data_IF_352025161506
#
_entry.id   IF_352025161506
#
_cell.length_a   1.000
_cell.length_b   1.000
_cell.length_c   1.000
_cell.angle_alpha   90.00
_cell.angle_beta   90.00
_cell.angle_gamma   90.00
#
_symmetry.space_group_name_H-M   'P 1'
#
loop_
_entity.id
_entity.type
_entity.pdbx_description
1 polymer ?
2 non-polymer ?
3 non-polymer ?
4 non-polymer ?
5 non-polymer ?
6 water ?
#
# COMPACT_ATOMS: atom_id res chain seq x y z
N UNK A 1 9.43 27.43 -5.17
CA UNK A 1 8.48 27.10 -4.10
C UNK A 1 7.07 27.49 -4.55
N UNK A 2 6.19 26.50 -4.61
CA UNK A 2 4.83 26.69 -5.12
C UNK A 2 3.98 25.58 -4.54
N UNK A 3 2.77 25.94 -4.08
CA UNK A 3 1.94 24.95 -3.40
C UNK A 3 0.63 24.67 -4.12
N UNK A 4 0.57 24.95 -5.43
CA UNK A 4 -0.59 24.60 -6.24
C UNK A 4 -0.31 23.33 -7.03
N UNK A 5 -1.37 22.54 -7.26
CA UNK A 5 -1.26 21.51 -8.28
C UNK A 5 -1.28 22.11 -9.67
N UNK A 6 -0.61 21.44 -10.60
CA UNK A 6 -0.74 21.82 -12.00
C UNK A 6 -2.14 21.46 -12.48
N UNK A 7 -2.50 21.99 -13.64
CA UNK A 7 -3.79 21.63 -14.22
C UNK A 7 -3.87 20.13 -14.47
N UNK A 8 -2.77 19.54 -14.96
CA UNK A 8 -2.75 18.10 -15.20
C UNK A 8 -2.96 17.32 -13.90
N UNK A 9 -2.28 17.73 -12.83
CA UNK A 9 -2.43 17.05 -11.55
C UNK A 9 -3.82 17.22 -11.00
N UNK A 10 -4.40 18.42 -11.13
CA UNK A 10 -5.77 18.60 -10.65
C UNK A 10 -6.72 17.69 -11.41
N UNK A 11 -6.50 17.55 -12.73
CA UNK A 11 -7.36 16.67 -13.54
C UNK A 11 -7.21 15.21 -13.11
N UNK A 12 -5.99 14.77 -12.84
CA UNK A 12 -5.77 13.41 -12.38
C UNK A 12 -6.50 13.17 -11.07
N UNK A 13 -6.37 14.10 -10.13
CA UNK A 13 -7.03 13.93 -8.84
C UNK A 13 -8.54 13.88 -9.03
N UNK A 14 -9.09 14.84 -9.80
CA UNK A 14 -10.53 14.93 -9.89
C UNK A 14 -11.12 13.73 -10.63
N UNK A 15 -10.43 13.23 -11.67
CA UNK A 15 -10.94 12.05 -12.37
C UNK A 15 -10.92 10.84 -11.47
N UNK A 16 -9.85 10.67 -10.68
CA UNK A 16 -9.79 9.54 -9.78
C UNK A 16 -10.86 9.66 -8.71
N UNK A 17 -11.11 10.88 -8.21
CA UNK A 17 -12.12 11.08 -7.19
C UNK A 17 -13.50 10.74 -7.73
N UNK A 18 -13.80 11.18 -8.96
CA UNK A 18 -15.10 10.85 -9.54
C UNK A 18 -15.24 9.35 -9.70
N UNK A 19 -14.20 8.64 -10.16
CA UNK A 19 -14.31 7.20 -10.31
C UNK A 19 -14.53 6.55 -8.94
N UNK A 20 -13.78 7.00 -7.94
CA UNK A 20 -13.96 6.43 -6.60
C UNK A 20 -15.37 6.63 -6.09
N UNK A 21 -15.94 7.83 -6.29
CA UNK A 21 -17.29 8.09 -5.78
C UNK A 21 -18.35 7.40 -6.63
N UNK A 22 -18.24 7.50 -7.94
CA UNK A 22 -19.35 7.11 -8.83
C UNK A 22 -19.31 5.66 -9.22
N UNK A 23 -18.16 4.99 -9.08
CA UNK A 23 -18.01 3.56 -9.40
C UNK A 23 -17.75 2.77 -8.13
N UNK A 24 -16.63 3.04 -7.46
CA UNK A 24 -16.24 2.13 -6.38
C UNK A 24 -17.10 2.29 -5.14
N UNK A 25 -17.54 3.53 -4.83
CA UNK A 25 -18.27 3.73 -3.58
C UNK A 25 -19.74 3.24 -3.66
N UNK A 26 -20.20 3.05 -4.90
CA UNK A 26 -21.49 2.44 -5.16
C UNK A 26 -21.54 1.05 -4.63
N UNK A 27 -22.44 0.92 -3.80
CA UNK A 27 -22.85 -0.29 -3.09
C UNK A 27 -21.73 -0.74 -2.15
N UNK A 28 -20.84 0.18 -1.74
CA UNK A 28 -19.76 -0.22 -0.84
C UNK A 28 -20.29 -0.74 0.48
N UNK A 29 -21.40 -0.19 1.00
CA UNK A 29 -21.84 -0.63 2.31
C UNK A 29 -22.20 -2.10 2.32
N UNK A 30 -22.80 -2.58 1.23
CA UNK A 30 -23.14 -4.00 1.17
C UNK A 30 -21.89 -4.87 1.13
N UNK A 31 -20.89 -4.47 0.32
CA UNK A 31 -19.67 -5.27 0.28
C UNK A 31 -18.95 -5.23 1.61
N UNK A 32 -18.94 -4.07 2.28
CA UNK A 32 -18.27 -3.97 3.59
C UNK A 32 -18.98 -4.87 4.59
N UNK A 33 -20.32 -4.83 4.61
CA UNK A 33 -21.08 -5.62 5.59
C UNK A 33 -20.86 -7.11 5.39
N UNK A 34 -20.73 -7.53 4.14
CA UNK A 34 -20.58 -8.95 3.81
C UNK A 34 -19.13 -9.37 3.73
N UNK A 35 -18.20 -8.44 3.96
CA UNK A 35 -16.76 -8.74 3.88
C UNK A 35 -16.35 -9.24 2.50
N UNK A 36 -16.90 -8.61 1.44
CA UNK A 36 -16.66 -9.04 0.06
C UNK A 36 -15.59 -8.17 -0.57
N UNK A 37 -14.60 -8.81 -1.19
CA UNK A 37 -13.69 -8.16 -2.13
C UNK A 37 -14.22 -8.54 -3.50
N UNK A 38 -14.80 -7.57 -4.21
CA UNK A 38 -15.33 -7.89 -5.54
C UNK A 38 -14.20 -7.86 -6.56
N UNK A 39 -13.77 -9.03 -7.03
CA UNK A 39 -12.66 -9.04 -7.99
C UNK A 39 -13.07 -8.39 -9.30
N UNK A 40 -14.33 -8.51 -9.71
CA UNK A 40 -14.73 -7.83 -10.94
C UNK A 40 -14.64 -6.30 -10.81
N UNK A 41 -15.03 -5.76 -9.63
CA UNK A 41 -14.91 -4.33 -9.40
C UNK A 41 -13.42 -3.94 -9.29
N UNK A 42 -12.62 -4.75 -8.59
CA UNK A 42 -11.19 -4.51 -8.48
C UNK A 42 -10.58 -4.39 -9.88
N UNK A 43 -10.95 -5.30 -10.79
CA UNK A 43 -10.38 -5.25 -12.13
C UNK A 43 -10.77 -3.98 -12.88
N UNK A 44 -12.02 -3.53 -12.71
CA UNK A 44 -12.40 -2.26 -13.34
C UNK A 44 -11.56 -1.10 -12.81
N UNK A 45 -11.28 -1.10 -11.51
CA UNK A 45 -10.44 -0.05 -10.95
C UNK A 45 -9.02 -0.14 -11.48
N UNK A 46 -8.49 -1.36 -11.54
CA UNK A 46 -7.12 -1.54 -12.08
C UNK A 46 -7.05 -0.97 -13.48
N UNK A 47 -8.00 -1.35 -14.32
CA UNK A 47 -7.99 -0.96 -15.73
C UNK A 47 -8.21 0.55 -15.91
N UNK A 48 -9.01 1.16 -15.02
CA UNK A 48 -9.18 2.61 -15.05
C UNK A 48 -7.83 3.32 -14.93
N UNK A 49 -6.89 2.74 -14.19
CA UNK A 49 -5.61 3.37 -14.03
C UNK A 49 -4.99 3.14 -12.67
N UNK A 50 -5.70 2.56 -11.70
CA UNK A 50 -5.13 2.38 -10.35
C UNK A 50 -4.04 1.30 -10.32
N UNK A 51 -3.89 0.47 -11.36
CA UNK A 51 -2.78 -0.48 -11.44
C UNK A 51 -1.66 0.01 -12.36
N UNK A 52 -1.61 1.31 -12.68
CA UNK A 52 -0.68 1.81 -13.71
C UNK A 52 0.59 2.44 -13.13
N UNK A 53 0.44 3.46 -12.28
CA UNK A 53 1.60 4.14 -11.73
C UNK A 53 2.58 4.58 -12.80
N UNK A 54 3.86 4.29 -12.58
CA UNK A 54 4.92 4.71 -13.50
C UNK A 54 5.09 3.84 -14.71
N UNK A 55 4.32 2.75 -14.87
CA UNK A 55 4.57 1.86 -16.00
C UNK A 55 4.39 2.62 -17.31
N UNK A 56 5.25 2.29 -18.26
CA UNK A 56 5.26 2.92 -19.56
C UNK A 56 4.05 2.53 -20.42
N UNK A 57 3.81 3.37 -21.44
CA UNK A 57 2.71 3.10 -22.36
C UNK A 57 2.87 1.75 -23.04
N UNK A 58 4.11 1.30 -23.24
CA UNK A 58 4.36 -0.01 -23.85
C UNK A 58 3.57 -1.12 -23.18
N UNK A 59 3.34 -1.01 -21.86
CA UNK A 59 2.70 -2.08 -21.11
C UNK A 59 1.34 -1.65 -20.60
N UNK A 60 0.79 -0.59 -21.16
CA UNK A 60 -0.55 -0.18 -20.80
C UNK A 60 -0.61 0.87 -19.71
N UNK A 61 0.53 1.37 -19.27
CA UNK A 61 0.55 2.32 -18.17
C UNK A 61 0.49 3.76 -18.64
N UNK A 62 0.60 4.63 -17.64
CA UNK A 62 0.36 6.03 -17.79
C UNK A 62 1.63 6.88 -17.60
N UNK A 63 2.77 6.24 -17.32
CA UNK A 63 4.04 6.95 -17.07
C UNK A 63 3.91 8.06 -16.04
N UNK A 64 3.18 7.76 -14.97
CA UNK A 64 2.99 8.77 -13.94
C UNK A 64 4.22 8.82 -13.02
N UNK A 65 4.48 9.98 -12.44
CA UNK A 65 5.48 10.05 -11.40
C UNK A 65 4.86 9.65 -10.05
N UNK A 66 5.70 9.71 -9.00
CA UNK A 66 5.24 9.37 -7.66
C UNK A 66 4.20 10.36 -7.16
N UNK A 67 4.38 11.66 -7.43
CA UNK A 67 3.38 12.63 -6.95
C UNK A 67 2.03 12.39 -7.65
N UNK A 68 2.03 12.20 -8.97
CA UNK A 68 0.79 11.93 -9.73
C UNK A 68 0.09 10.70 -9.18
N UNK A 69 0.89 9.65 -8.95
CA UNK A 69 0.34 8.38 -8.46
C UNK A 69 -0.26 8.56 -7.07
N UNK A 70 0.44 9.31 -6.21
CA UNK A 70 -0.07 9.60 -4.87
C UNK A 70 -1.37 10.39 -4.95
N UNK A 71 -1.48 11.36 -5.87
CA UNK A 71 -2.73 12.13 -5.98
C UNK A 71 -3.89 11.23 -6.35
N UNK A 72 -3.68 10.32 -7.29
CA UNK A 72 -4.76 9.40 -7.67
C UNK A 72 -5.19 8.60 -6.45
N UNK A 73 -4.22 8.16 -5.66
CA UNK A 73 -4.53 7.31 -4.50
C UNK A 73 -5.17 8.12 -3.39
N UNK A 74 -4.75 9.40 -3.22
CA UNK A 74 -5.41 10.24 -2.23
C UNK A 74 -6.89 10.38 -2.60
N UNK A 75 -7.17 10.67 -3.87
CA UNK A 75 -8.57 10.79 -4.32
C UNK A 75 -9.33 9.52 -4.03
N UNK A 76 -8.72 8.36 -4.30
CA UNK A 76 -9.34 7.06 -4.03
C UNK A 76 -9.68 6.92 -2.55
N UNK A 77 -8.75 7.32 -1.67
CA UNK A 77 -9.00 7.22 -0.24
C UNK A 77 -10.10 8.15 0.23
N UNK A 78 -10.25 9.32 -0.42
CA UNK A 78 -11.32 10.24 0.00
C UNK A 78 -12.66 9.79 -0.55
N UNK A 79 -12.69 9.26 -1.76
CA UNK A 79 -13.98 9.05 -2.48
C UNK A 79 -14.66 7.73 -2.24
N UNK A 80 -13.93 6.69 -1.86
CA UNK A 80 -14.51 5.37 -1.70
C UNK A 80 -14.44 4.91 -0.26
N UNK A 81 -15.58 4.51 0.31
CA UNK A 81 -15.56 3.91 1.63
C UNK A 81 -14.92 2.54 1.65
N UNK A 82 -14.79 1.89 0.49
CA UNK A 82 -14.29 0.52 0.45
C UNK A 82 -12.76 0.52 0.46
N UNK A 83 -12.21 0.91 1.61
CA UNK A 83 -10.77 1.07 1.74
C UNK A 83 -10.06 -0.29 1.67
N UNK A 84 -10.72 -1.37 2.08
CA UNK A 84 -10.11 -2.68 1.90
C UNK A 84 -9.81 -2.99 0.44
N UNK A 85 -10.77 -2.73 -0.47
CA UNK A 85 -10.51 -2.91 -1.89
C UNK A 85 -9.39 -1.98 -2.34
N UNK A 86 -9.43 -0.71 -1.88
CA UNK A 86 -8.41 0.24 -2.32
C UNK A 86 -7.01 -0.21 -1.87
N UNK A 87 -6.90 -0.69 -0.62
CA UNK A 87 -5.62 -1.17 -0.13
C UNK A 87 -5.13 -2.36 -0.96
N UNK A 88 -6.03 -3.30 -1.24
CA UNK A 88 -5.67 -4.46 -2.07
C UNK A 88 -5.13 -4.01 -3.42
N UNK A 89 -5.80 -3.07 -4.06
CA UNK A 89 -5.37 -2.61 -5.38
C UNK A 89 -4.02 -1.90 -5.31
N UNK A 90 -3.85 -1.06 -4.30
CA UNK A 90 -2.60 -0.32 -4.20
C UNK A 90 -1.42 -1.20 -3.82
N UNK A 91 -1.66 -2.26 -3.03
CA UNK A 91 -0.59 -3.22 -2.75
C UNK A 91 -0.14 -3.90 -4.04
N UNK A 92 -1.12 -4.32 -4.85
CA UNK A 92 -0.79 -4.94 -6.15
C UNK A 92 0.05 -3.97 -6.99
N UNK A 93 -0.38 -2.70 -7.09
CA UNK A 93 0.43 -1.73 -7.85
C UNK A 93 1.84 -1.57 -7.27
N UNK A 94 1.92 -1.23 -5.98
CA UNK A 94 3.19 -0.72 -5.47
C UNK A 94 4.19 -1.82 -5.20
N UNK A 95 3.71 -3.01 -4.79
CA UNK A 95 4.60 -4.09 -4.41
C UNK A 95 4.74 -5.16 -5.45
N UNK A 96 3.96 -5.13 -6.52
CA UNK A 96 4.02 -6.17 -7.54
C UNK A 96 4.24 -5.60 -8.94
N UNK A 97 3.33 -4.73 -9.41
CA UNK A 97 3.47 -4.15 -10.74
C UNK A 97 4.78 -3.40 -10.85
N UNK A 98 5.04 -2.51 -9.88
CA UNK A 98 6.20 -1.60 -9.99
C UNK A 98 7.52 -2.36 -9.96
N UNK A 99 7.76 -3.31 -9.04
CA UNK A 99 9.03 -4.04 -9.14
C UNK A 99 9.19 -4.82 -10.41
N UNK A 100 8.11 -5.44 -10.92
CA UNK A 100 8.24 -6.17 -12.18
C UNK A 100 8.63 -5.21 -13.30
N UNK A 101 7.99 -4.03 -13.35
CA UNK A 101 8.36 -3.05 -14.38
C UNK A 101 9.80 -2.58 -14.22
N UNK A 102 10.22 -2.28 -12.97
CA UNK A 102 11.52 -1.66 -12.75
C UNK A 102 12.68 -2.66 -12.88
N UNK A 103 12.46 -3.93 -12.57
CA UNK A 103 13.56 -4.88 -12.52
C UNK A 103 13.39 -6.12 -13.39
N UNK A 104 12.19 -6.39 -13.91
CA UNK A 104 12.01 -7.62 -14.68
C UNK A 104 12.67 -7.55 -16.04
N UNK A 105 13.05 -8.72 -16.53
CA UNK A 105 13.59 -8.82 -17.88
C UNK A 105 12.53 -8.45 -18.92
N UNK A 106 12.99 -8.17 -20.14
CA UNK A 106 12.04 -7.97 -21.23
C UNK A 106 11.12 -9.16 -21.39
N UNK A 107 11.65 -10.38 -21.28
CA UNK A 107 10.80 -11.55 -21.45
C UNK A 107 9.71 -11.62 -20.39
N UNK A 108 10.08 -11.39 -19.12
CA UNK A 108 9.08 -11.48 -18.07
C UNK A 108 8.05 -10.36 -18.20
N UNK A 109 8.51 -9.14 -18.50
CA UNK A 109 7.55 -8.04 -18.67
C UNK A 109 6.60 -8.33 -19.83
N UNK A 110 7.13 -8.84 -20.94
CA UNK A 110 6.29 -9.13 -22.09
C UNK A 110 5.24 -10.18 -21.76
N UNK A 111 5.57 -11.13 -20.88
CA UNK A 111 4.63 -12.20 -20.56
C UNK A 111 3.56 -11.74 -19.58
N UNK A 112 3.92 -10.91 -18.58
CA UNK A 112 3.02 -10.68 -17.45
C UNK A 112 2.62 -9.24 -17.19
N UNK A 113 3.44 -8.25 -17.60
CA UNK A 113 3.29 -6.91 -17.02
C UNK A 113 1.99 -6.25 -17.45
N UNK A 114 1.69 -6.25 -18.74
CA UNK A 114 0.46 -5.62 -19.17
C UNK A 114 -0.76 -6.29 -18.54
N UNK A 115 -0.72 -7.61 -18.36
CA UNK A 115 -1.85 -8.26 -17.69
C UNK A 115 -2.02 -7.73 -16.27
N UNK A 116 -0.90 -7.48 -15.54
CA UNK A 116 -1.03 -6.94 -14.19
C UNK A 116 -1.48 -5.48 -14.21
N UNK A 117 -1.06 -4.72 -15.20
CA UNK A 117 -1.39 -3.29 -15.30
C UNK A 117 -2.84 -3.06 -15.64
N UNK A 118 -3.42 -3.92 -16.48
CA UNK A 118 -4.68 -3.55 -17.15
C UNK A 118 -5.89 -4.31 -16.62
N UNK A 119 -5.78 -4.97 -15.47
CA UNK A 119 -6.96 -5.59 -14.88
C UNK A 119 -7.19 -7.04 -15.26
N UNK A 120 -6.14 -7.77 -15.68
CA UNK A 120 -6.32 -9.17 -16.08
C UNK A 120 -5.81 -10.20 -15.08
N UNK A 121 -4.70 -9.92 -14.41
CA UNK A 121 -4.17 -10.79 -13.38
C UNK A 121 -3.98 -9.98 -12.10
N UNK A 122 -4.24 -10.63 -10.97
CA UNK A 122 -4.00 -10.05 -9.65
C UNK A 122 -2.70 -10.65 -9.08
N UNK A 123 -1.86 -9.83 -8.45
CA UNK A 123 -0.60 -10.27 -7.88
C UNK A 123 -0.57 -10.06 -6.38
N UNK A 124 0.21 -10.88 -5.70
CA UNK A 124 0.51 -10.74 -4.27
C UNK A 124 2.03 -10.73 -4.09
N UNK A 125 2.51 -9.92 -3.14
CA UNK A 125 3.91 -9.79 -2.76
C UNK A 125 4.15 -10.64 -1.51
N UNK A 126 5.06 -11.60 -1.55
CA UNK A 126 5.25 -12.49 -0.43
C UNK A 126 6.69 -12.40 0.07
N UNK A 127 6.87 -11.62 1.14
CA UNK A 127 8.18 -11.41 1.75
C UNK A 127 8.19 -11.85 3.19
N UNK A 128 7.24 -11.38 3.99
CA UNK A 128 7.20 -11.63 5.43
C UNK A 128 7.07 -13.12 5.75
N UNK A 129 7.72 -13.53 6.83
CA UNK A 129 7.71 -14.90 7.31
C UNK A 129 7.43 -14.91 8.79
N UNK A 130 7.11 -16.08 9.36
CA UNK A 130 6.93 -16.17 10.82
C UNK A 130 8.07 -15.58 11.62
N UNK A 131 9.31 -15.75 11.18
CA UNK A 131 10.46 -15.25 11.95
C UNK A 131 11.15 -14.11 11.25
N UNK A 132 10.48 -13.48 10.30
CA UNK A 132 11.08 -12.35 9.58
C UNK A 132 9.99 -11.35 9.24
N UNK A 133 9.78 -10.39 10.17
CA UNK A 133 8.83 -9.32 9.99
C UNK A 133 9.61 -8.04 9.77
N UNK A 134 9.84 -7.30 10.88
CA UNK A 134 10.73 -6.13 10.78
C UNK A 134 12.11 -6.55 10.30
N UNK A 135 12.60 -7.69 10.79
CA UNK A 135 13.92 -8.22 10.41
C UNK A 135 13.75 -9.07 9.14
N UNK A 136 13.40 -8.37 8.05
CA UNK A 136 12.99 -9.07 6.83
C UNK A 136 14.14 -9.83 6.21
N UNK A 137 15.35 -9.34 6.38
CA UNK A 137 16.48 -10.00 5.72
C UNK A 137 16.91 -11.23 6.50
N UNK A 138 16.26 -11.56 7.62
CA UNK A 138 16.44 -12.88 8.18
C UNK A 138 15.41 -13.88 7.67
N UNK A 139 14.76 -13.57 6.53
CA UNK A 139 13.86 -14.57 5.94
C UNK A 139 14.60 -15.87 5.71
N UNK A 140 13.89 -16.96 5.89
CA UNK A 140 14.48 -18.29 5.81
C UNK A 140 14.05 -19.07 4.59
N UNK A 141 13.00 -18.65 3.87
CA UNK A 141 12.64 -19.38 2.66
C UNK A 141 13.86 -19.43 1.74
N UNK A 142 14.08 -20.60 1.10
CA UNK A 142 15.27 -20.80 0.31
C UNK A 142 14.88 -21.13 -1.12
N UNK A 143 15.54 -20.47 -2.06
CA UNK A 143 15.46 -20.81 -3.49
C UNK A 143 16.83 -21.34 -3.84
N UNK A 144 17.00 -22.65 -3.74
CA UNK A 144 18.32 -23.25 -3.91
C UNK A 144 18.60 -23.39 -5.40
N UNK A 145 19.66 -22.79 -5.93
CA UNK A 145 19.94 -22.94 -7.35
C UNK A 145 20.11 -24.40 -7.72
N UNK A 146 19.58 -24.75 -8.88
CA UNK A 146 19.72 -26.11 -9.39
C UNK A 146 19.76 -26.02 -10.89
N UNK A 147 19.96 -27.17 -11.55
CA UNK A 147 19.94 -27.17 -12.99
C UNK A 147 18.58 -26.65 -13.46
N UNK A 148 18.59 -25.59 -14.29
CA UNK A 148 17.39 -25.01 -14.89
C UNK A 148 16.69 -23.95 -14.05
N UNK A 149 17.11 -23.71 -12.80
CA UNK A 149 16.43 -22.69 -12.00
C UNK A 149 16.69 -22.91 -10.54
N UNK A 150 15.62 -23.11 -9.76
CA UNK A 150 15.72 -23.11 -8.31
C UNK A 150 14.71 -24.05 -7.73
N UNK A 151 15.02 -24.59 -6.53
CA UNK A 151 14.03 -25.33 -5.73
C UNK A 151 13.68 -24.48 -4.54
N UNK A 152 12.39 -24.16 -4.40
CA UNK A 152 11.90 -23.20 -3.40
C UNK A 152 11.16 -23.92 -2.29
N UNK A 153 11.55 -23.60 -1.04
CA UNK A 153 10.88 -24.09 0.15
C UNK A 153 10.74 -22.96 1.15
N UNK A 154 9.66 -22.96 1.93
CA UNK A 154 9.53 -21.95 2.99
C UNK A 154 8.07 -21.62 3.22
N UNK A 155 7.85 -20.58 4.02
CA UNK A 155 6.51 -20.17 4.41
C UNK A 155 6.47 -18.66 4.51
N UNK A 156 5.44 -18.06 3.92
CA UNK A 156 5.22 -16.64 4.00
C UNK A 156 3.89 -16.40 4.70
N UNK A 157 3.80 -15.29 5.45
CA UNK A 157 2.57 -14.98 6.19
C UNK A 157 2.19 -13.52 5.98
N UNK A 158 0.92 -13.20 6.29
CA UNK A 158 0.42 -11.82 6.19
C UNK A 158 0.37 -11.35 4.75
N UNK A 159 0.06 -12.24 3.79
CA UNK A 159 0.26 -11.89 2.39
C UNK A 159 -1.05 -11.35 1.82
N UNK A 160 -1.11 -10.03 1.65
CA UNK A 160 -2.28 -9.38 1.07
C UNK A 160 -2.51 -9.94 -0.32
N UNK A 161 -3.79 -10.19 -0.63
CA UNK A 161 -4.22 -10.72 -1.92
C UNK A 161 -3.89 -12.18 -2.18
N UNK A 162 -3.20 -12.88 -1.28
CA UNK A 162 -2.82 -14.25 -1.64
C UNK A 162 -4.04 -15.10 -2.03
N UNK A 163 -5.17 -15.03 -1.31
CA UNK A 163 -6.31 -15.91 -1.68
C UNK A 163 -6.89 -15.61 -3.04
N UNK A 164 -6.63 -14.44 -3.63
CA UNK A 164 -7.23 -14.07 -4.93
C UNK A 164 -6.17 -13.86 -6.01
N UNK A 165 -4.88 -14.09 -5.71
CA UNK A 165 -3.83 -13.73 -6.67
C UNK A 165 -3.67 -14.83 -7.72
N UNK A 166 -3.38 -14.41 -8.93
CA UNK A 166 -2.96 -15.31 -10.01
C UNK A 166 -1.47 -15.48 -10.07
N UNK A 167 -0.70 -14.48 -9.60
CA UNK A 167 0.75 -14.58 -9.58
C UNK A 167 1.27 -14.03 -8.28
N UNK A 168 2.45 -14.52 -7.91
CA UNK A 168 3.08 -14.18 -6.65
C UNK A 168 4.48 -13.68 -6.92
N UNK A 169 4.81 -12.55 -6.32
CA UNK A 169 6.18 -12.01 -6.35
C UNK A 169 6.78 -12.45 -5.03
N UNK A 170 7.72 -13.39 -5.06
CA UNK A 170 8.21 -14.00 -3.84
C UNK A 170 9.67 -13.67 -3.65
N UNK A 171 10.05 -13.48 -2.41
CA UNK A 171 11.44 -13.23 -2.03
C UNK A 171 11.95 -14.43 -1.25
N UNK A 172 13.15 -14.89 -1.59
CA UNK A 172 13.74 -16.05 -0.90
C UNK A 172 15.25 -15.98 -1.00
N UNK A 173 15.92 -16.73 -0.12
CA UNK A 173 17.39 -16.69 -0.09
C UNK A 173 17.97 -17.61 -1.16
N UNK A 174 18.77 -17.03 -2.05
CA UNK A 174 19.56 -17.82 -2.97
C UNK A 174 20.95 -18.05 -2.44
N UNK A 175 21.32 -17.36 -1.37
CA UNK A 175 22.57 -17.60 -0.67
C UNK A 175 22.24 -17.46 0.81
N UNK A 176 22.13 -18.55 1.52
CA UNK A 176 21.95 -18.47 2.97
C UNK A 176 23.19 -17.99 3.72
N UNK A 177 24.27 -17.62 3.02
CA UNK A 177 25.39 -17.02 3.73
C UNK A 177 25.08 -15.59 4.16
N UNK A 178 24.26 -14.87 3.40
CA UNK A 178 24.08 -13.43 3.58
C UNK A 178 22.62 -13.14 3.93
N UNK A 179 22.40 -11.93 4.42
CA UNK A 179 21.04 -11.46 4.63
C UNK A 179 20.56 -10.74 3.39
N UNK A 180 20.68 -9.42 3.40
CA UNK A 180 20.19 -8.56 2.33
C UNK A 180 20.73 -8.97 0.94
N UNK A 181 22.03 -9.26 0.84
CA UNK A 181 22.66 -9.59 -0.45
C UNK A 181 22.35 -11.03 -0.92
N UNK A 182 21.69 -11.81 -0.08
CA UNK A 182 21.39 -13.19 -0.32
C UNK A 182 19.99 -13.43 -0.76
N UNK A 183 19.18 -12.38 -0.93
CA UNK A 183 17.76 -12.52 -1.33
C UNK A 183 17.63 -12.31 -2.82
N UNK A 184 16.79 -13.15 -3.45
CA UNK A 184 16.38 -12.94 -4.84
C UNK A 184 14.86 -12.91 -4.90
N UNK A 185 14.35 -12.36 -5.99
CA UNK A 185 12.91 -12.22 -6.22
C UNK A 185 12.49 -13.05 -7.42
N UNK A 186 11.28 -13.60 -7.34
CA UNK A 186 10.79 -14.51 -8.39
C UNK A 186 9.30 -14.28 -8.61
N UNK A 187 8.84 -14.53 -9.83
CA UNK A 187 7.41 -14.55 -10.10
C UNK A 187 6.99 -16.01 -10.26
N UNK A 188 5.98 -16.43 -9.49
CA UNK A 188 5.43 -17.79 -9.61
C UNK A 188 3.93 -17.71 -9.82
N UNK A 189 3.41 -18.65 -10.60
CA UNK A 189 1.98 -18.68 -10.90
C UNK A 189 1.17 -19.50 -9.92
N UNK A 190 -0.04 -19.06 -9.64
CA UNK A 190 -1.00 -19.88 -8.94
C UNK A 190 -1.11 -21.22 -9.66
N UNK A 191 -1.13 -22.31 -8.90
CA UNK A 191 -1.31 -23.63 -9.46
C UNK A 191 0.00 -24.35 -9.70
N UNK A 192 1.14 -23.67 -9.58
CA UNK A 192 2.39 -24.38 -9.74
C UNK A 192 2.50 -25.49 -8.72
N UNK A 193 3.00 -26.68 -9.08
CA UNK A 193 3.10 -27.74 -8.09
C UNK A 193 3.96 -27.32 -6.90
N UNK A 194 3.45 -27.59 -5.70
CA UNK A 194 4.18 -27.24 -4.48
C UNK A 194 3.79 -25.90 -3.89
N UNK A 195 3.00 -25.10 -4.60
CA UNK A 195 2.54 -23.82 -4.06
C UNK A 195 1.21 -24.02 -3.35
N UNK A 196 1.20 -23.91 -2.03
CA UNK A 196 0.01 -24.17 -1.25
C UNK A 196 -0.46 -22.84 -0.65
N UNK A 197 -1.49 -22.25 -1.22
CA UNK A 197 -2.01 -20.97 -0.76
C UNK A 197 -3.05 -21.25 0.31
N UNK A 198 -2.88 -20.66 1.48
CA UNK A 198 -3.80 -20.93 2.57
C UNK A 198 -5.15 -20.28 2.34
N UNK A 199 -6.12 -20.74 3.12
CA UNK A 199 -7.43 -20.07 3.13
C UNK A 199 -7.32 -18.66 3.73
N UNK A 200 -8.22 -17.78 3.30
CA UNK A 200 -8.26 -16.42 3.87
C UNK A 200 -8.31 -16.49 5.38
N UNK A 201 -7.51 -15.63 6.02
CA UNK A 201 -7.52 -15.54 7.47
C UNK A 201 -8.24 -14.25 7.86
N UNK A 202 -9.36 -14.33 8.57
CA UNK A 202 -10.15 -13.12 8.83
C UNK A 202 -9.44 -12.16 9.76
N UNK A 203 -9.79 -10.88 9.63
CA UNK A 203 -9.27 -9.83 10.54
C UNK A 203 -10.36 -8.78 10.65
N UNK A 204 -10.32 -8.02 11.74
CA UNK A 204 -11.28 -6.96 11.97
C UNK A 204 -10.88 -5.68 11.26
N UNK A 205 -9.60 -5.46 11.01
CA UNK A 205 -9.09 -4.28 10.31
C UNK A 205 -9.00 -4.59 8.84
N UNK A 206 -9.40 -3.66 7.97
CA UNK A 206 -9.37 -3.90 6.54
C UNK A 206 -10.02 -5.26 6.24
N UNK A 207 -11.23 -5.46 6.77
CA UNK A 207 -11.71 -6.83 6.95
C UNK A 207 -12.05 -7.54 5.65
N UNK A 208 -12.34 -6.80 4.56
CA UNK A 208 -12.62 -7.43 3.29
C UNK A 208 -11.41 -7.48 2.37
N UNK A 209 -10.22 -7.08 2.87
CA UNK A 209 -9.00 -7.19 2.08
C UNK A 209 -8.35 -8.54 2.40
N UNK A 210 -8.41 -9.53 1.51
CA UNK A 210 -8.02 -10.89 1.92
C UNK A 210 -6.52 -11.01 2.09
N UNK A 211 -6.11 -11.75 3.11
CA UNK A 211 -4.72 -12.19 3.23
C UNK A 211 -4.69 -13.63 3.70
N UNK A 212 -3.52 -14.24 3.53
CA UNK A 212 -3.36 -15.63 4.02
C UNK A 212 -1.87 -15.97 4.07
N UNK A 213 -1.58 -17.17 4.56
CA UNK A 213 -0.24 -17.72 4.48
C UNK A 213 -0.05 -18.42 3.14
N UNK A 214 1.19 -18.60 2.72
CA UNK A 214 1.50 -19.46 1.60
C UNK A 214 2.66 -20.35 2.01
N UNK A 215 2.62 -21.61 1.59
CA UNK A 215 3.70 -22.55 1.87
C UNK A 215 4.27 -23.04 0.55
N UNK A 216 5.60 -23.08 0.47
CA UNK A 216 6.29 -23.62 -0.69
C UNK A 216 6.85 -24.97 -0.30
N UNK A 217 6.40 -26.03 -1.02
CA UNK A 217 6.90 -27.38 -0.80
C UNK A 217 7.59 -27.85 -2.07
N UNK A 218 8.91 -27.68 -2.13
CA UNK A 218 9.70 -28.17 -3.25
C UNK A 218 9.19 -27.65 -4.61
N UNK A 219 8.92 -26.35 -4.67
CA UNK A 219 8.54 -25.75 -5.95
C UNK A 219 9.75 -25.63 -6.85
N UNK A 220 9.63 -26.01 -8.12
CA UNK A 220 10.64 -25.70 -9.11
C UNK A 220 10.35 -24.35 -9.75
N UNK A 221 11.29 -23.41 -9.62
CA UNK A 221 11.18 -22.11 -10.28
C UNK A 221 12.09 -22.13 -11.50
N UNK A 222 11.55 -22.06 -12.71
CA UNK A 222 12.44 -21.95 -13.88
C UNK A 222 13.26 -20.66 -13.80
N UNK A 223 14.48 -20.74 -14.34
CA UNK A 223 15.43 -19.64 -14.35
C UNK A 223 14.78 -18.34 -14.85
N UNK A 224 13.95 -18.43 -15.90
CA UNK A 224 13.38 -17.23 -16.50
C UNK A 224 12.42 -16.50 -15.58
N UNK A 225 12.02 -17.07 -14.45
CA UNK A 225 11.08 -16.39 -13.56
C UNK A 225 11.75 -15.59 -12.46
N UNK A 226 13.08 -15.54 -12.44
CA UNK A 226 13.75 -14.64 -11.50
C UNK A 226 13.55 -13.20 -11.98
N UNK A 227 13.19 -12.32 -11.05
CA UNK A 227 13.01 -10.88 -11.31
C UNK A 227 14.31 -10.19 -10.95
N UNK A 228 14.93 -9.53 -11.93
CA UNK A 228 16.25 -8.91 -11.69
C UNK A 228 17.36 -9.93 -11.59
N UNK A 229 18.50 -9.46 -11.08
CA UNK A 229 19.71 -10.26 -10.97
C UNK A 229 19.69 -11.14 -9.71
N UNK A 230 20.55 -12.16 -9.72
CA UNK A 230 20.71 -12.97 -8.52
C UNK A 230 21.17 -12.10 -7.39
N UNK A 231 20.50 -12.22 -6.23
CA UNK A 231 20.95 -11.50 -5.05
C UNK A 231 20.48 -10.07 -5.00
N UNK A 232 19.67 -9.63 -5.96
CA UNK A 232 19.17 -8.25 -6.01
C UNK A 232 17.82 -8.06 -5.29
N UNK A 233 17.35 -9.21 -4.78
CA UNK A 233 16.03 -9.29 -4.21
C UNK A 233 15.86 -8.36 -3.04
N UNK A 234 16.92 -8.18 -2.21
CA UNK A 234 16.80 -7.20 -1.15
C UNK A 234 16.64 -5.79 -1.68
N UNK A 235 17.39 -5.44 -2.73
CA UNK A 235 17.26 -4.12 -3.32
C UNK A 235 15.90 -3.94 -3.97
N UNK A 236 15.40 -4.99 -4.63
CA UNK A 236 14.09 -4.91 -5.26
C UNK A 236 12.99 -4.73 -4.21
N UNK A 237 13.06 -5.51 -3.11
CA UNK A 237 12.10 -5.37 -2.03
C UNK A 237 12.14 -3.96 -1.46
N UNK A 238 13.35 -3.47 -1.18
CA UNK A 238 13.52 -2.13 -0.64
C UNK A 238 12.89 -1.08 -1.55
N UNK A 239 13.14 -1.17 -2.85
CA UNK A 239 12.59 -0.19 -3.77
C UNK A 239 11.06 -0.25 -3.79
N UNK A 240 10.50 -1.46 -3.75
CA UNK A 240 9.05 -1.63 -3.74
C UNK A 240 8.46 -1.01 -2.50
N UNK A 241 9.13 -1.15 -1.35
CA UNK A 241 8.62 -0.57 -0.11
C UNK A 241 8.70 0.95 -0.12
N UNK A 242 9.67 1.53 -0.81
CA UNK A 242 9.69 2.97 -1.00
C UNK A 242 8.43 3.43 -1.73
N UNK A 243 8.05 2.70 -2.79
CA UNK A 243 6.84 3.05 -3.52
C UNK A 243 5.60 2.82 -2.68
N UNK A 244 5.53 1.71 -1.96
CA UNK A 244 4.38 1.44 -1.14
C UNK A 244 4.24 2.48 -0.03
N UNK A 245 5.33 2.77 0.67
CA UNK A 245 5.26 3.75 1.76
C UNK A 245 4.99 5.14 1.19
N UNK A 246 5.56 5.46 0.04
CA UNK A 246 5.41 6.81 -0.50
C UNK A 246 4.02 7.09 -1.04
N UNK A 247 3.46 6.19 -1.85
CA UNK A 247 2.20 6.46 -2.57
C UNK A 247 0.99 5.74 -1.94
N UNK A 248 1.13 4.49 -1.50
CA UNK A 248 -0.01 3.79 -0.94
C UNK A 248 -0.53 4.55 0.27
N UNK A 249 0.37 5.18 1.05
CA UNK A 249 -0.04 5.89 2.26
C UNK A 249 -0.97 7.06 1.95
N UNK A 250 -0.96 7.57 0.72
CA UNK A 250 -1.87 8.65 0.32
C UNK A 250 -3.32 8.24 0.54
N UNK A 251 -3.64 6.94 0.54
CA UNK A 251 -4.99 6.49 0.82
C UNK A 251 -5.47 7.09 2.12
N UNK A 252 -4.61 7.13 3.13
CA UNK A 252 -5.01 7.52 4.46
C UNK A 252 -5.07 9.04 4.58
N UNK A 253 -4.34 9.78 3.73
CA UNK A 253 -4.51 11.24 3.65
C UNK A 253 -5.91 11.54 3.11
N UNK A 254 -6.32 10.87 2.01
CA UNK A 254 -7.66 11.10 1.48
C UNK A 254 -8.71 10.68 2.48
N UNK A 255 -8.48 9.56 3.21
CA UNK A 255 -9.45 9.14 4.21
C UNK A 255 -9.56 10.14 5.34
N UNK A 256 -8.45 10.82 5.70
CA UNK A 256 -8.50 11.81 6.75
C UNK A 256 -9.23 13.05 6.28
N UNK A 257 -9.05 13.44 5.01
CA UNK A 257 -9.82 14.57 4.48
C UNK A 257 -11.31 14.28 4.59
N UNK A 258 -11.73 13.07 4.21
CA UNK A 258 -13.14 12.69 4.29
C UNK A 258 -13.61 12.71 5.74
N UNK A 259 -12.83 12.10 6.64
CA UNK A 259 -13.21 12.04 8.04
C UNK A 259 -13.37 13.42 8.63
N UNK A 260 -12.43 14.33 8.34
CA UNK A 260 -12.50 15.68 8.90
C UNK A 260 -13.76 16.39 8.41
N UNK A 261 -14.11 16.25 7.12
CA UNK A 261 -15.34 16.89 6.64
C UNK A 261 -16.57 16.34 7.38
N UNK A 262 -16.62 15.03 7.57
CA UNK A 262 -17.75 14.43 8.30
C UNK A 262 -17.81 14.96 9.73
N UNK A 263 -16.64 15.05 10.35
CA UNK A 263 -16.56 15.44 11.76
C UNK A 263 -16.95 16.90 11.93
N UNK A 264 -16.46 17.77 11.03
CA UNK A 264 -16.85 19.19 11.08
C UNK A 264 -18.36 19.34 10.93
N UNK A 265 -18.95 18.60 9.98
CA UNK A 265 -20.41 18.76 9.78
C UNK A 265 -21.15 18.37 11.06
N UNK A 266 -20.73 17.28 11.71
CA UNK A 266 -21.46 16.85 12.90
C UNK A 266 -21.28 17.86 14.03
N UNK A 267 -20.05 18.37 14.21
CA UNK A 267 -19.82 19.28 15.34
C UNK A 267 -20.57 20.59 15.16
N UNK A 268 -20.94 20.96 13.92
CA UNK A 268 -21.77 22.14 13.70
C UNK A 268 -23.24 21.83 13.93
N UNK A 269 -23.68 20.60 13.65
CA UNK A 269 -25.12 20.29 13.65
C UNK A 269 -25.58 19.77 15.00
N UNK A 270 -24.78 18.98 15.70
CA UNK A 270 -25.20 18.38 16.95
C UNK A 270 -25.15 19.43 18.05
N UNK A 271 -26.26 19.63 18.76
CA UNK A 271 -26.32 20.58 19.87
C UNK A 271 -26.52 19.86 21.19
N UNK A 272 -25.83 20.33 22.22
CA UNK A 272 -26.12 19.97 23.60
C UNK A 272 -25.93 21.24 24.44
N UNK A 273 -26.69 21.36 25.53
CA UNK A 273 -26.60 22.56 26.38
C UNK A 273 -26.88 23.83 25.59
N UNK A 274 -27.70 23.72 24.54
CA UNK A 274 -28.13 24.91 23.82
C UNK A 274 -27.16 25.44 22.81
N UNK A 275 -26.11 24.70 22.48
CA UNK A 275 -25.16 25.17 21.47
C UNK A 275 -24.59 23.99 20.72
N UNK A 276 -24.06 24.29 19.55
CA UNK A 276 -23.35 23.25 18.78
C UNK A 276 -22.19 22.73 19.60
N UNK A 277 -21.96 21.41 19.54
CA UNK A 277 -20.90 20.86 20.39
C UNK A 277 -19.52 21.37 19.94
N UNK A 278 -19.36 21.79 18.68
CA UNK A 278 -18.12 22.40 18.24
C UNK A 278 -17.78 23.70 18.97
N UNK A 279 -18.73 24.30 19.71
CA UNK A 279 -18.46 25.50 20.48
C UNK A 279 -17.78 25.20 21.80
N UNK A 280 -17.72 23.94 22.24
CA UNK A 280 -16.98 23.59 23.45
C UNK A 280 -15.55 23.35 23.06
N UNK A 281 -14.60 24.03 23.73
CA UNK A 281 -13.19 23.87 23.32
C UNK A 281 -12.70 22.44 23.50
N UNK A 282 -13.23 21.65 24.45
CA UNK A 282 -12.78 20.24 24.48
C UNK A 282 -13.04 19.55 23.15
N UNK A 283 -14.17 19.88 22.51
CA UNK A 283 -14.53 19.28 21.21
C UNK A 283 -13.72 19.92 20.08
N UNK A 284 -13.73 21.26 20.01
CA UNK A 284 -13.06 21.88 18.88
C UNK A 284 -11.57 21.67 18.91
N UNK A 285 -10.94 21.63 20.10
CA UNK A 285 -9.49 21.46 20.12
C UNK A 285 -9.07 20.17 19.41
N UNK A 286 -9.86 19.09 19.55
CA UNK A 286 -9.50 17.85 18.86
C UNK A 286 -9.69 17.99 17.36
N UNK A 287 -10.76 18.67 16.95
CA UNK A 287 -10.98 18.87 15.51
C UNK A 287 -9.85 19.71 14.90
N UNK A 288 -9.38 20.74 15.64
CA UNK A 288 -8.25 21.50 15.14
C UNK A 288 -7.02 20.61 15.03
N UNK A 289 -6.80 19.69 15.99
CA UNK A 289 -5.70 18.74 15.83
C UNK A 289 -5.84 17.94 14.53
N UNK A 290 -7.06 17.48 14.21
CA UNK A 290 -7.25 16.73 12.97
C UNK A 290 -6.88 17.57 11.76
N UNK A 291 -7.28 18.85 11.75
CA UNK A 291 -6.96 19.74 10.66
C UNK A 291 -5.45 19.97 10.55
N UNK A 292 -4.81 20.29 11.68
CA UNK A 292 -3.35 20.48 11.67
C UNK A 292 -2.64 19.25 11.12
N UNK A 293 -3.07 18.07 11.55
CA UNK A 293 -2.43 16.85 11.08
C UNK A 293 -2.61 16.70 9.58
N UNK A 294 -3.85 16.90 9.07
CA UNK A 294 -4.09 16.70 7.66
C UNK A 294 -3.18 17.61 6.84
N UNK A 295 -3.10 18.90 7.22
CA UNK A 295 -2.32 19.80 6.39
C UNK A 295 -0.84 19.45 6.42
N UNK A 296 -0.32 19.12 7.62
CA UNK A 296 1.10 18.78 7.72
C UNK A 296 1.44 17.51 6.96
N UNK A 297 0.65 16.44 7.16
CA UNK A 297 1.08 15.20 6.53
C UNK A 297 0.85 15.22 5.04
N UNK A 298 -0.14 15.98 4.53
CA UNK A 298 -0.28 16.09 3.08
C UNK A 298 0.93 16.78 2.49
N UNK A 299 1.43 17.85 3.14
CA UNK A 299 2.60 18.52 2.58
C UNK A 299 3.83 17.62 2.64
N UNK A 300 4.00 16.86 3.75
CA UNK A 300 5.15 15.96 3.83
C UNK A 300 5.08 14.88 2.74
N UNK A 301 3.86 14.35 2.49
CA UNK A 301 3.65 13.36 1.44
C UNK A 301 4.05 13.95 0.10
N UNK A 302 3.51 15.13 -0.21
CA UNK A 302 3.75 15.72 -1.52
C UNK A 302 5.23 15.99 -1.73
N UNK A 303 5.91 16.52 -0.70
CA UNK A 303 7.33 16.76 -0.84
C UNK A 303 8.13 15.49 -1.02
N UNK A 304 7.80 14.42 -0.28
CA UNK A 304 8.53 13.17 -0.46
C UNK A 304 8.39 12.67 -1.90
N UNK A 305 7.15 12.71 -2.44
CA UNK A 305 6.94 12.20 -3.80
C UNK A 305 7.57 13.11 -4.82
N UNK A 306 7.50 14.43 -4.62
CA UNK A 306 8.15 15.37 -5.53
C UNK A 306 9.65 15.15 -5.52
N UNK A 307 10.24 14.97 -4.33
CA UNK A 307 11.69 14.76 -4.29
C UNK A 307 12.06 13.48 -5.05
N UNK A 308 11.28 12.43 -4.90
CA UNK A 308 11.56 11.24 -5.68
C UNK A 308 11.50 11.53 -7.17
N UNK A 309 10.49 12.30 -7.60
CA UNK A 309 10.34 12.63 -9.02
C UNK A 309 11.48 13.48 -9.53
N UNK A 310 12.10 14.29 -8.65
CA UNK A 310 13.25 15.12 -9.04
C UNK A 310 14.53 14.32 -9.10
N UNK A 311 14.52 13.04 -8.71
CA UNK A 311 15.75 12.28 -8.68
C UNK A 311 16.58 12.47 -7.43
N UNK A 312 16.02 13.08 -6.38
CA UNK A 312 16.72 13.27 -5.13
C UNK A 312 16.54 12.06 -4.22
N UNK A 313 17.41 11.97 -3.20
CA UNK A 313 17.31 10.92 -2.19
C UNK A 313 16.10 11.23 -1.30
N UNK A 314 15.05 10.45 -1.45
CA UNK A 314 13.83 10.72 -0.68
C UNK A 314 13.59 9.68 0.40
N UNK A 315 14.57 8.82 0.72
CA UNK A 315 14.27 7.74 1.65
C UNK A 315 13.82 8.26 3.01
N UNK A 316 14.51 9.22 3.58
CA UNK A 316 14.07 9.74 4.88
C UNK A 316 12.73 10.43 4.77
N UNK A 317 12.53 11.16 3.67
CA UNK A 317 11.27 11.88 3.51
C UNK A 317 10.10 10.92 3.42
N UNK A 318 10.28 9.80 2.75
CA UNK A 318 9.21 8.81 2.62
C UNK A 318 8.95 8.12 3.97
N UNK A 319 10.02 7.82 4.73
CA UNK A 319 9.82 7.24 6.05
C UNK A 319 9.08 8.23 6.96
N UNK A 320 9.44 9.52 6.89
CA UNK A 320 8.74 10.52 7.71
C UNK A 320 7.29 10.62 7.32
N UNK A 321 7.00 10.64 5.99
CA UNK A 321 5.59 10.74 5.58
C UNK A 321 4.80 9.50 5.98
N UNK A 322 5.36 8.30 5.80
CA UNK A 322 4.62 7.09 6.17
C UNK A 322 4.30 7.10 7.66
N UNK A 323 5.29 7.50 8.49
CA UNK A 323 5.08 7.57 9.92
C UNK A 323 4.01 8.61 10.26
N UNK A 324 4.13 9.83 9.73
CA UNK A 324 3.19 10.88 10.13
C UNK A 324 1.77 10.54 9.65
N UNK A 325 1.64 10.09 8.39
CA UNK A 325 0.29 9.81 7.88
C UNK A 325 -0.38 8.77 8.75
N UNK A 326 0.31 7.68 9.08
CA UNK A 326 -0.34 6.59 9.79
C UNK A 326 -0.62 6.97 11.24
N UNK A 327 0.32 7.66 11.91
CA UNK A 327 0.04 8.12 13.26
C UNK A 327 -1.17 9.06 13.25
N UNK A 328 -1.18 10.01 12.30
CA UNK A 328 -2.25 10.99 12.28
C UNK A 328 -3.58 10.36 11.87
N UNK A 329 -3.55 9.32 11.04
CA UNK A 329 -4.78 8.65 10.65
C UNK A 329 -5.40 7.95 11.84
N UNK A 330 -4.58 7.27 12.66
CA UNK A 330 -5.12 6.60 13.86
C UNK A 330 -5.62 7.64 14.85
N UNK A 331 -4.79 8.67 15.17
CA UNK A 331 -5.21 9.64 16.17
C UNK A 331 -6.49 10.34 15.75
N UNK A 332 -6.59 10.67 14.45
CA UNK A 332 -7.79 11.38 14.02
C UNK A 332 -9.00 10.48 14.03
N UNK A 333 -8.84 9.18 13.77
CA UNK A 333 -9.96 8.27 13.91
C UNK A 333 -10.47 8.25 15.34
N UNK A 334 -9.53 8.23 16.33
CA UNK A 334 -9.95 8.30 17.73
C UNK A 334 -10.67 9.62 18.03
N UNK A 335 -10.17 10.73 17.49
CA UNK A 335 -10.78 12.03 17.76
C UNK A 335 -12.16 12.15 17.14
N UNK A 336 -12.39 11.58 15.96
CA UNK A 336 -13.73 11.61 15.36
C UNK A 336 -14.70 10.84 16.22
N UNK A 337 -14.29 9.64 16.68
CA UNK A 337 -15.16 8.87 17.60
C UNK A 337 -15.47 9.71 18.83
N UNK A 338 -14.47 10.37 19.41
CA UNK A 338 -14.75 11.16 20.63
C UNK A 338 -15.73 12.27 20.32
N UNK A 339 -15.64 12.89 19.14
CA UNK A 339 -16.56 13.98 18.76
C UNK A 339 -18.01 13.48 18.73
N UNK A 340 -18.24 12.27 18.21
CA UNK A 340 -19.60 11.78 18.03
C UNK A 340 -20.16 11.16 19.30
N UNK A 341 -19.35 10.74 20.27
CA UNK A 341 -19.94 10.10 21.45
C UNK A 341 -20.65 8.81 21.08
N UNK A 342 -21.79 8.55 21.71
CA UNK A 342 -22.51 7.31 21.47
C UNK A 342 -22.91 7.13 20.02
N UNK A 343 -23.12 8.23 19.30
CA UNK A 343 -23.43 8.20 17.89
C UNK A 343 -22.32 7.56 17.08
N UNK A 344 -21.11 7.47 17.62
CA UNK A 344 -20.01 6.84 16.88
C UNK A 344 -20.20 5.35 16.76
N UNK A 345 -21.08 4.72 17.58
CA UNK A 345 -21.21 3.27 17.46
C UNK A 345 -21.98 2.85 16.22
N UNK A 346 -22.64 3.76 15.52
CA UNK A 346 -23.44 3.36 14.37
C UNK A 346 -22.59 2.68 13.28
N UNK A 347 -22.98 1.46 12.87
CA UNK A 347 -22.17 0.76 11.87
C UNK A 347 -22.32 1.35 10.47
N UNK A 348 -23.42 2.00 10.18
CA UNK A 348 -23.57 2.56 8.84
C UNK A 348 -22.59 3.71 8.63
N UNK A 349 -22.51 4.57 9.62
CA UNK A 349 -21.61 5.71 9.53
C UNK A 349 -20.20 5.23 9.48
N UNK A 350 -19.87 4.21 10.25
CA UNK A 350 -18.62 3.52 10.11
C UNK A 350 -17.41 4.23 10.74
N UNK A 351 -17.60 5.03 11.79
CA UNK A 351 -16.41 5.67 12.41
C UNK A 351 -15.53 4.65 13.11
N UNK A 352 -16.14 3.64 13.74
CA UNK A 352 -15.33 2.64 14.40
C UNK A 352 -14.62 1.77 13.36
N UNK A 353 -15.34 1.40 12.29
CA UNK A 353 -14.68 0.67 11.21
C UNK A 353 -13.55 1.49 10.63
N UNK A 354 -13.70 2.80 10.52
CA UNK A 354 -12.64 3.63 9.98
C UNK A 354 -11.41 3.54 10.87
N UNK A 355 -11.58 3.64 12.20
CA UNK A 355 -10.44 3.48 13.09
C UNK A 355 -9.77 2.13 12.87
N UNK A 356 -10.57 1.06 12.81
CA UNK A 356 -10.01 -0.27 12.58
C UNK A 356 -9.21 -0.29 11.30
N UNK A 357 -9.71 0.35 10.24
CA UNK A 357 -8.98 0.32 8.97
C UNK A 357 -7.68 1.09 9.06
N UNK A 358 -7.59 2.09 9.95
CA UNK A 358 -6.35 2.86 10.09
C UNK A 358 -5.34 2.19 10.98
N UNK A 359 -5.76 1.33 11.91
CA UNK A 359 -4.80 0.69 12.81
C UNK A 359 -3.63 0.04 12.08
N UNK A 360 -3.82 -0.78 11.04
CA UNK A 360 -2.67 -1.44 10.39
C UNK A 360 -1.78 -0.49 9.64
N UNK A 361 -2.17 0.77 9.44
CA UNK A 361 -1.30 1.65 8.67
C UNK A 361 0.02 1.89 9.41
N UNK A 362 0.04 1.73 10.74
CA UNK A 362 1.27 1.93 11.51
C UNK A 362 2.16 0.67 11.46
N UNK A 363 1.73 -0.40 10.77
CA UNK A 363 2.42 -1.69 10.73
C UNK A 363 2.88 -2.01 9.32
N UNK A 364 1.98 -1.89 8.33
CA UNK A 364 2.25 -2.31 6.96
C UNK A 364 3.44 -1.54 6.39
N UNK A 365 4.20 -2.20 5.54
CA UNK A 365 5.37 -1.70 4.84
C UNK A 365 6.49 -1.29 5.76
N UNK A 366 6.46 -1.75 7.00
CA UNK A 366 7.47 -1.41 8.02
C UNK A 366 6.78 -0.63 9.13
N UNK A 367 6.95 -1.09 10.36
CA UNK A 367 6.25 -0.41 11.45
C UNK A 367 6.81 1.00 11.65
N UNK A 368 6.05 1.80 12.39
CA UNK A 368 6.53 3.15 12.63
C UNK A 368 7.77 3.18 13.51
N UNK A 369 7.97 2.17 14.37
CA UNK A 369 9.27 2.11 15.07
C UNK A 369 10.39 1.91 14.07
N UNK A 370 10.16 1.06 13.06
CA UNK A 370 11.18 0.88 12.02
C UNK A 370 11.36 2.13 11.18
N UNK A 371 10.29 2.90 10.93
CA UNK A 371 10.50 4.16 10.24
C UNK A 371 11.41 5.08 11.04
N UNK A 372 11.24 5.11 12.36
CA UNK A 372 12.16 5.91 13.17
C UNK A 372 13.60 5.39 13.04
N UNK A 373 13.80 4.07 12.99
CA UNK A 373 15.14 3.53 12.81
C UNK A 373 15.73 3.96 11.46
N UNK A 374 14.90 3.99 10.40
CA UNK A 374 15.39 4.44 9.09
C UNK A 374 15.80 5.90 9.16
N UNK A 375 14.95 6.72 9.78
CA UNK A 375 15.27 8.14 9.87
C UNK A 375 16.54 8.35 10.73
N UNK A 376 16.64 7.61 11.84
CA UNK A 376 17.82 7.68 12.67
C UNK A 376 19.06 7.35 11.88
N UNK A 377 19.00 6.30 11.04
CA UNK A 377 20.16 5.95 10.23
C UNK A 377 20.49 7.07 9.26
N UNK A 378 19.49 7.66 8.60
CA UNK A 378 19.75 8.75 7.66
C UNK A 378 20.33 9.97 8.38
N UNK A 379 19.99 10.19 9.65
CA UNK A 379 20.55 11.28 10.44
C UNK A 379 21.91 10.96 11.04
N UNK A 380 22.48 9.79 10.77
CA UNK A 380 23.81 9.46 11.28
C UNK A 380 23.83 8.88 12.67
N UNK A 381 22.69 8.44 13.20
CA UNK A 381 22.61 7.93 14.56
C UNK A 381 22.75 6.42 14.63
N UNK A 382 23.00 5.75 13.52
CA UNK A 382 23.12 4.28 13.49
C UNK A 382 24.46 3.88 12.84
N UNK A 383 25.49 4.68 13.06
CA UNK A 383 26.82 4.39 12.52
C UNK A 383 27.65 3.64 13.55
X LIG B 1 7.51 -7.51 14.40
X LIG B 1 7.43 -8.75 15.20
X LIG B 1 8.67 -7.31 13.51
X LIG B 1 7.41 -6.26 15.38
X LIG B 1 6.84 -6.36 16.70
X LIG B 1 7.16 -5.09 17.44
X LIG B 1 8.60 -4.97 17.63
X LIG B 1 6.71 -3.80 16.75
X LIG B 1 6.38 -2.81 17.70
X LIG B 1 7.98 -3.36 16.04
X LIG B 1 8.03 -1.99 15.68
X LIG B 1 9.01 -3.72 17.11
X LIG B 1 10.36 -3.84 16.61
X LIG B 1 10.93 -4.84 15.85
X LIG B 1 12.18 -4.62 15.56
X LIG B 1 12.46 -3.38 16.12
X LIG B 1 13.64 -2.60 16.15
X LIG B 1 14.77 -2.91 15.54
X LIG B 1 13.58 -1.44 16.84
X LIG B 1 12.44 -1.09 17.44
X LIG B 1 11.30 -1.76 17.48
X LIG B 1 11.36 -2.91 16.80
X LIG B 1 3.95 -8.67 4.27
X LIG B 1 4.18 -9.18 3.03
X LIG B 1 5.23 -9.79 2.75
X LIG B 1 3.26 -9.02 2.03
X LIG B 1 2.07 -8.35 2.18
X LIG B 1 1.25 -8.30 1.25
X LIG B 1 1.83 -7.79 3.47
X LIG B 1 0.68 -7.11 3.66
X LIG B 1 0.40 -6.67 4.92
X LIG B 1 -0.79 -6.00 5.15
X LIG B 1 -1.11 -5.50 6.41
X LIG B 1 -2.40 -4.75 6.62
X LIG B 1 -0.20 -5.67 7.47
X LIG B 1 -0.50 -5.17 8.86
X LIG B 1 1.00 -6.35 7.25
X LIG B 1 1.32 -6.83 5.99
X LIG B 1 2.54 -7.52 5.74
X LIG B 1 2.80 -8.01 4.48
X LIG B 1 3.42 -7.83 6.86
X LIG B 1 4.27 -6.64 7.30
X LIG B 1 5.37 -6.47 6.43
X LIG B 1 4.79 -6.93 8.72
X LIG B 1 3.64 -6.85 9.57
X LIG B 1 5.84 -5.91 9.19
X LIG B 1 7.05 -6.20 8.49
X LIG B 1 6.11 -5.98 10.69
X LIG B 1 6.53 -7.33 11.05
X LIG B 1 5.75 -8.10 12.19
X LIG B 1 4.26 -7.83 12.03
X LIG B 1 6.23 -9.46 12.23
X LIG B 1 6.16 -7.34 13.56
X LIG C 1 -18.57 -5.78 -12.09
X LIG C 1 -18.97 -5.66 -13.41
X LIG C 1 -18.46 -6.66 -14.28
X LIG C 1 -19.06 -6.53 -15.67
X LIG C 1 -18.76 -5.26 -16.16
X LIG C 1 -19.19 -5.18 -17.49
X LIG C 1 -18.73 -3.85 -18.04
X LIG C 1 -19.19 -2.82 -17.23
X LIG C 1 -18.80 -1.57 -17.73
X LIG C 1 -19.33 -0.43 -16.88
X LIG C 1 -19.10 -0.55 -15.54
X LIG C 1 -19.69 0.47 -14.76
X LIG C 1 -19.35 0.28 -13.26
X LIG C 1 -19.68 -0.97 -12.74
X LIG C 1 -19.39 -1.13 -11.36
X LIG C 1 -19.69 -2.55 -10.88
X LIG C 1 -18.92 -3.44 -11.61
X LIG C 1 -19.31 -4.76 -11.27
X LIG D 1 -5.51 17.38 -3.65
X LIG D 1 -4.34 18.19 -3.33
X LIG D 1 -6.43 17.56 -2.46
X LIG D 1 -5.77 17.49 -1.24
X LIG D 1 -7.14 18.88 -2.66
X LIG D 1 -8.24 18.73 -1.80
X LIG E 1 -12.79 16.60 -5.06
X LIG E 1 -12.11 17.78 -5.29
X LIG E 1 -12.71 16.26 -3.54
X LIG E 1 -11.46 16.46 -2.92
X LIG E 1 -13.83 17.11 -2.90
X LIG E 1 -14.23 16.43 -1.81
X LIG F 1 -15.66 7.23 6.05
X LIG F 1 -16.95 7.24 5.67
X LIG F 1 -15.62 8.11 7.31
X LIG F 1 -15.54 7.31 8.39
X LIG F 1 -17.08 8.93 7.42
X LIG F 1 -17.20 9.92 6.44
X LIG G 1 15.93 15.87 5.23
X LIG G 1 16.06 14.54 5.60
X LIG G 1 14.51 16.04 4.60
X LIG G 1 14.53 15.68 3.27
X LIG G 1 14.13 17.50 4.71
X LIG G 1 15.27 18.27 4.52
X LIG H 1 9.36 -4.41 5.78
X LIG H 1 8.43 -5.42 5.51
X LIG H 1 9.95 -4.75 7.12
X LIG H 1 9.05 -4.41 8.19
X LIG H 1 11.30 -4.03 7.12
X LIG H 1 11.50 -3.61 8.39
X LIG I 1 -15.02 26.12 26.15
#
# INVERSE_FOLDING_TARGET
>A
MDFNLSNSQSDIYESAYRFACDVLDQDAQTRISQKILSTELWKKAAAYGFAHGPVSHQFGGSELGALDTALMIEALGKGSRDIGLSFSLCAHLCACVIPLYRFGSSELKDKYLESLVTGKLIAANAATEPDAGSDIYNMQATAQPCEGGYILNGKKIFITNAPIADVFIIYAKTNPDHGFLGVSAFLIEKGTPGLNVGEVIPKDCLSNCPWSEIVFNDIFIPQSQRIGMEGAGGAIFHDSMIWEKGCLSALFVGGLARLLETTLEYAKARQQFGKAIGQFQSVSNRIIDMKLRLEQCRLMLYRACWKHDQGQDAEADIAMSKLLISEYAVQSGLDAIQTFGGAAMDQELGLVRHLLNMIPSRIFSGTNDIQKEIIARKLGLRGTSSGSLVPRGSHHHHHHHH
>B hetero
1 FAD PA O1A O2A O5B C5B C4B O4B C3B O3B C2B O2B C1B N9A C8A N7A C5A C6A N6A N1A C2A N3A C4A N1 C2 O2 N3 C4 O4 C4X N5 C5X C6 C7 C7M C8 C8M C9 C9A N10 C10 C1' C2' O2' C3' O3' C4' O4' C5' O5' P O1P O2P O3P
>C hetero
1 O4B CAA OAM CAC CAD OAO CAG CAH OAQ CAK CAL OAR CAJ CAI OAP CAF CAE OAN CAB
>D hetero
1 GOL C1 O1 C2 O2 C3 O3
>E hetero
1 GOL C1 O1 C2 O2 C3 O3
>F hetero
1 GOL C1 O1 C2 O2 C3 O3
>G hetero
1 GOL C1 O1 C2 O2 C3 O3
>H hetero
1 GOL C1 O1 C2 O2 C3 O3
>I hetero
1 CL CL
#
